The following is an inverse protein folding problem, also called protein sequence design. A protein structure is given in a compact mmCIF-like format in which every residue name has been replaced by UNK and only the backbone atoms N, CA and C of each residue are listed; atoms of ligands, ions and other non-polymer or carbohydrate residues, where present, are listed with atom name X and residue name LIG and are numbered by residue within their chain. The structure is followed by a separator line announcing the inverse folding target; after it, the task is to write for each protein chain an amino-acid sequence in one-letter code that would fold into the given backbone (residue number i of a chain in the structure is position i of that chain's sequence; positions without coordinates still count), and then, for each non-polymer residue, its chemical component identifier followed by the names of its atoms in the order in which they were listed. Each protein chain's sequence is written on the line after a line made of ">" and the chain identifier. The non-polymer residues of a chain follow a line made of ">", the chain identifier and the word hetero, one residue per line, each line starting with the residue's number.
data_IF_196127058137
#
_entry.id   IF_196127058137
#
_cell.length_a   1.000
_cell.length_b   1.000
_cell.length_c   1.000
_cell.angle_alpha   90.00
_cell.angle_beta   90.00
_cell.angle_gamma   90.00
#
_symmetry.space_group_name_H-M   'P 1'
#
loop_
_entity.id
_entity.type
_entity.pdbx_description
1 polymer ?
#
# COMPACT_ATOMS: atom_id res chain seq x y z
N UNK A 1 -9.44 37.34 2.74
CA UNK A 1 -9.51 36.45 3.20
C UNK A 1 -8.38 35.92 3.36
N UNK A 2 -8.32 36.08 3.94
CA UNK A 2 -7.72 35.02 4.29
C UNK A 2 -8.33 34.06 4.89
N UNK A 3 -7.92 33.15 4.14
CA UNK A 3 -7.65 32.13 4.96
C UNK A 3 -7.32 31.65 5.96
N UNK A 4 -7.99 31.33 6.75
CA UNK A 4 -7.66 30.38 8.08
C UNK A 4 -7.56 28.92 7.69
N UNK A 5 -7.02 28.27 7.33
CA UNK A 5 -6.81 27.13 7.54
C UNK A 5 -7.03 26.34 9.17
N UNK A 6 -7.78 25.64 8.91
CA UNK A 6 -8.77 25.21 10.00
C UNK A 6 -8.22 23.48 9.73
N UNK A 7 -7.17 22.84 10.95
CA UNK A 7 -6.99 21.76 11.04
C UNK A 7 -7.60 21.22 12.03
N UNK A 8 -7.77 20.02 12.18
CA UNK A 8 -8.38 19.03 13.03
C UNK A 8 -7.51 17.71 13.21
N UNK A 9 -6.28 17.75 14.20
CA UNK A 9 -5.57 16.46 14.54
C UNK A 9 -6.06 15.83 14.80
N UNK A 10 -7.60 15.69 15.61
CA UNK A 10 -8.11 14.29 15.37
C UNK A 10 -8.64 13.41 14.00
N UNK A 11 -9.22 14.66 13.33
CA UNK A 11 -9.47 14.17 11.75
C UNK A 11 -8.08 13.41 10.96
N UNK A 12 -6.83 14.28 11.35
CA UNK A 12 -5.79 13.76 10.67
C UNK A 12 -5.41 12.25 10.90
N UNK A 13 -5.36 12.40 12.49
CA UNK A 13 -4.73 10.89 13.03
C UNK A 13 -6.07 9.85 12.42
N UNK A 14 -7.55 9.88 12.38
CA UNK A 14 -8.42 8.96 11.90
C UNK A 14 -7.92 8.69 10.41
N UNK A 15 -7.68 9.69 10.05
CA UNK A 15 -6.82 9.54 7.97
C UNK A 15 -6.01 8.77 7.91
N UNK A 16 -4.67 9.08 9.18
CA UNK A 16 -3.86 8.24 9.18
C UNK A 16 -3.99 6.56 9.44
N UNK A 17 -4.56 6.48 10.24
CA UNK A 17 -5.30 5.07 10.79
C UNK A 17 -5.97 4.74 9.18
N UNK A 18 -6.77 5.19 9.29
CA UNK A 18 -7.46 4.63 7.88
C UNK A 18 -6.41 4.25 6.77
N UNK A 19 -5.69 5.02 6.27
CA UNK A 19 -4.39 4.81 5.11
C UNK A 19 -4.08 3.50 5.76
N UNK A 20 -3.35 3.70 7.20
CA UNK A 20 -2.75 2.40 7.47
C UNK A 20 -3.28 0.93 7.52
N UNK A 21 -4.73 0.83 7.96
CA UNK A 21 -5.38 -0.16 7.23
C UNK A 21 -5.29 -0.69 6.58
N UNK A 22 -5.70 0.22 5.25
CA UNK A 22 -5.72 0.07 3.75
C UNK A 22 -4.55 -0.49 3.16
N UNK A 23 -3.39 0.14 3.57
CA UNK A 23 -1.64 -0.29 3.55
C UNK A 23 -1.60 -1.79 3.64
N UNK A 24 -1.86 -2.06 4.65
CA UNK A 24 -2.03 -3.73 5.41
C UNK A 24 -3.29 -4.49 4.49
N UNK A 25 -4.07 -4.28 4.18
CA UNK A 25 -5.10 -4.80 3.28
C UNK A 25 -4.39 -5.18 2.24
N UNK A 26 -3.99 -4.51 1.64
CA UNK A 26 -3.50 -4.21 0.16
C UNK A 26 -2.18 -5.02 0.54
N UNK A 27 -1.42 -5.16 1.57
CA UNK A 27 -0.15 -6.09 1.60
C UNK A 27 -0.60 -7.54 1.74
N UNK A 28 -1.71 -7.98 2.78
CA UNK A 28 -2.45 -9.23 2.84
C UNK A 28 -3.13 -9.91 0.98
N UNK A 29 -3.72 -8.86 0.56
CA UNK A 29 -4.47 -9.30 -1.06
C UNK A 29 -3.05 -9.56 -1.75
N UNK A 30 -2.07 -8.67 -1.48
CA UNK A 30 -0.89 -8.62 -2.85
C UNK A 30 -0.13 -10.43 -2.41
N UNK A 31 -0.05 -10.73 -1.02
CA UNK A 31 0.78 -11.83 -0.59
C UNK A 31 -0.50 -13.45 -1.31
N UNK A 32 -2.06 -12.59 -0.79
CA UNK A 32 -2.41 -13.99 -1.14
C UNK A 32 -2.66 -14.05 -2.73
N UNK A 33 -2.60 -13.34 -3.62
CA UNK A 33 -2.38 -12.89 -5.04
C UNK A 33 -0.96 -13.85 -5.55
N UNK A 34 0.19 -13.38 -4.87
CA UNK A 34 1.45 -14.17 -4.89
C UNK A 34 1.62 -15.28 -4.88
N UNK A 35 0.65 -15.90 -3.93
CA UNK A 35 0.71 -17.69 -3.23
C UNK A 35 0.29 -18.29 -4.08
N UNK A 36 -1.30 -17.64 -4.75
CA UNK A 36 -1.87 -18.08 -5.92
C UNK A 36 -1.11 -18.12 -7.06
N UNK A 37 0.11 -17.51 -7.62
CA UNK A 37 0.44 -17.36 -9.01
C UNK A 37 1.35 -18.32 -8.60
N UNK A 38 2.39 -18.89 -7.50
CA UNK A 38 3.33 -19.49 -6.92
C UNK A 38 2.70 -20.98 -7.18
N UNK A 39 1.43 -21.36 -6.61
CA UNK A 39 0.78 -22.69 -6.81
C UNK A 39 0.42 -22.86 -7.94
N UNK A 40 0.27 -21.88 -9.41
CA UNK A 40 -0.33 -22.05 -10.52
C UNK A 40 1.12 -22.18 -11.60
N UNK A 41 2.56 -22.16 -10.61
CA UNK A 41 3.80 -21.79 -11.22
C UNK A 41 3.85 -23.38 -11.40
N UNK A 42 3.63 -24.29 -10.30
CA UNK A 42 3.99 -25.58 -10.37
C UNK A 42 2.80 -26.78 -11.08
N UNK A 43 1.27 -25.77 -11.65
CA UNK A 43 0.42 -27.02 -12.41
C UNK A 43 0.67 -26.14 -14.23
N UNK A 44 1.91 -25.13 -14.05
CA UNK A 44 1.69 -24.43 -15.56
C UNK A 44 2.98 -24.57 -16.23
N UNK A 45 3.70 -25.23 -17.02
CA UNK A 45 4.83 -25.55 -17.67
C UNK A 45 5.17 -24.81 -19.02
N UNK A 46 6.17 -23.72 -19.45
CA UNK A 46 6.76 -23.45 -20.26
C UNK A 46 7.05 -21.69 -20.53
N UNK A 47 7.64 -21.75 -21.49
CA UNK A 47 8.46 -20.07 -21.56
C UNK A 47 7.18 -18.84 -21.15
N UNK A 48 6.01 -19.18 -21.93
CA UNK A 48 5.10 -18.40 -21.31
C UNK A 48 4.66 -18.01 -20.23
N UNK A 49 4.35 -19.46 -19.43
CA UNK A 49 4.04 -19.34 -17.71
C UNK A 49 5.51 -18.83 -17.28
N UNK A 50 6.65 -19.19 -17.07
CA UNK A 50 7.93 -18.05 -17.12
C UNK A 50 7.46 -16.59 -16.60
N UNK A 51 7.50 -16.27 -18.30
CA UNK A 51 7.06 -14.72 -18.46
C UNK A 51 6.02 -14.03 -17.82
N UNK A 52 4.60 -14.63 -17.61
CA UNK A 52 3.56 -14.70 -17.29
C UNK A 52 4.05 -14.35 -15.49
N UNK A 53 4.15 -14.96 -14.76
CA UNK A 53 5.10 -15.43 -13.92
C UNK A 53 6.01 -13.99 -13.19
N UNK A 54 7.19 -13.85 -14.06
CA UNK A 54 7.96 -12.88 -13.85
C UNK A 54 7.15 -11.46 -13.92
N UNK A 55 6.13 -11.17 -14.89
CA UNK A 55 5.46 -10.11 -14.88
C UNK A 55 4.51 -9.75 -13.45
N UNK A 56 4.21 -10.63 -12.96
CA UNK A 56 3.80 -10.97 -11.62
C UNK A 56 4.41 -10.29 -10.53
N UNK A 57 5.55 -11.17 -10.96
CA UNK A 57 6.53 -10.60 -9.76
C UNK A 57 7.28 -9.16 -9.34
N UNK A 58 7.54 -8.14 -10.98
CA UNK A 58 7.46 -7.10 -11.19
C UNK A 58 6.30 -6.51 -10.41
N UNK A 59 5.03 -6.30 -10.28
CA UNK A 59 3.87 -5.81 -9.59
C UNK A 59 4.41 -5.87 -8.27
N UNK A 60 4.46 -7.27 -7.73
CA UNK A 60 4.83 -7.27 -6.36
C UNK A 60 5.74 -5.95 -6.10
N UNK A 61 7.15 -5.82 -6.83
CA UNK A 61 7.78 -4.59 -6.71
C UNK A 61 6.89 -3.22 -6.77
N UNK A 62 6.07 -3.15 -7.37
CA UNK A 62 4.82 -2.10 -7.93
C UNK A 62 4.56 -1.86 -6.75
N UNK A 63 3.96 -2.50 -5.87
CA UNK A 63 2.72 -2.48 -4.37
C UNK A 63 3.78 -2.91 -3.74
N UNK A 64 4.49 -2.64 -3.42
CA UNK A 64 5.73 -2.42 -2.48
C UNK A 64 5.95 -1.31 -2.08
N UNK A 65 6.10 -0.32 -3.05
CA UNK A 65 6.30 1.13 -3.79
C UNK A 65 5.17 1.62 -3.37
N UNK A 66 3.99 1.53 -3.74
CA UNK A 66 2.58 1.69 -3.58
C UNK A 66 2.84 1.98 -2.02
N UNK A 67 2.97 0.57 -0.79
CA UNK A 67 2.47 0.40 0.64
C UNK A 67 3.66 1.68 1.06
N UNK A 68 5.03 1.54 0.60
CA UNK A 68 6.05 3.00 1.28
C UNK A 68 5.42 4.10 0.92
N UNK A 69 4.81 3.82 0.11
CA UNK A 69 4.07 5.74 0.15
C UNK A 69 3.31 5.86 0.88
N UNK A 70 2.43 5.30 1.15
CA UNK A 70 1.46 4.93 2.02
C UNK A 70 1.77 5.04 3.30
N UNK A 71 2.57 4.34 3.35
CA UNK A 71 3.62 4.33 5.31
C UNK A 71 3.64 5.90 5.35
N UNK A 72 4.36 6.34 4.40
CA UNK A 72 5.50 7.73 3.86
C UNK A 72 4.31 8.74 4.68
N UNK A 73 2.98 8.66 3.85
CA UNK A 73 1.50 9.81 4.06
C UNK A 73 1.56 9.27 5.67
N UNK A 74 1.21 8.56 5.81
CA UNK A 74 0.57 7.65 7.13
C UNK A 74 1.51 8.72 8.09
N UNK A 75 3.10 8.70 8.18
CA UNK A 75 3.90 9.44 9.21
C UNK A 75 3.35 10.85 8.99
N UNK A 76 3.36 11.52 7.88
CA UNK A 76 3.06 12.52 7.47
C UNK A 76 2.17 13.41 8.06
N UNK A 77 1.04 12.58 8.27
CA UNK A 77 -0.43 13.44 8.36
C UNK A 77 -0.32 13.19 9.79
N UNK A 78 0.31 11.74 10.66
CA UNK A 78 0.41 12.06 12.42
C UNK A 78 1.17 13.30 12.48
N UNK A 79 2.74 13.39 11.82
CA UNK A 79 3.29 14.68 12.06
C UNK A 79 2.90 16.21 12.33
N UNK A 80 1.39 16.04 11.13
CA UNK A 80 0.55 17.20 10.79
C UNK A 80 -0.19 17.46 12.43
N UNK A 81 -0.53 16.58 12.15
CA UNK A 81 -1.90 16.04 13.61
C UNK A 81 -0.98 16.93 15.25
N UNK A 82 0.16 16.23 15.25
CA UNK A 82 0.85 16.89 16.12
C UNK A 82 1.58 18.13 16.73
N UNK A 83 1.41 18.80 15.47
CA UNK A 83 2.04 20.06 15.07
C UNK A 83 0.99 21.24 15.34
N UNK A 84 -0.17 20.38 15.16
CA UNK A 84 -1.67 21.28 15.24
C UNK A 84 -2.43 21.03 16.82
N UNK A 85 -1.56 19.78 17.50
CA UNK A 85 -2.49 19.79 18.07
C UNK A 85 -2.70 20.72 19.91
#
# INVERSE_FOLDING_TARGET
>A
MTGTIKVSPEKLKETASSFSSEGSKIQTLTNEMLNKISALSSAWEGEAATAYINKFKSLETDIQTLIRMINEHVSDLNQMAEAYA
#
